data_IF_030058087513
#
_entry.id   IF_030058087513
#
_cell.length_a   1.000
_cell.length_b   1.000
_cell.length_c   1.000
_cell.angle_alpha   90.00
_cell.angle_beta   90.00
_cell.angle_gamma   90.00
#
_symmetry.space_group_name_H-M   'P 1'
#
loop_
_entity.id
_entity.type
_entity.pdbx_description
1 polymer ?
#
# COMPACT_ATOMS: atom_id res chain seq x y z
N UNK A 1 -10.20 -24.64 16.11
CA UNK A 1 -11.02 -23.72 15.48
C UNK A 1 -11.00 -23.64 14.17
N UNK A 2 -11.49 -22.74 13.11
CA UNK A 2 -11.31 -22.42 11.47
C UNK A 2 -10.33 -21.36 11.41
N UNK A 3 -9.43 -21.90 10.41
CA UNK A 3 -7.72 -21.40 9.97
C UNK A 3 -8.54 -21.51 8.30
N UNK A 4 -9.54 -21.55 8.08
CA UNK A 4 -9.59 -21.45 6.54
C UNK A 4 -10.74 -20.51 6.04
N UNK A 5 -10.71 -19.84 4.94
CA UNK A 5 -12.23 -19.15 4.70
C UNK A 5 -13.19 -19.95 4.16
N UNK A 6 -14.15 -18.90 3.97
CA UNK A 6 -15.11 -19.92 3.60
C UNK A 6 -15.89 -18.35 2.48
N UNK A 7 -16.03 -19.64 1.14
CA UNK A 7 -16.43 -18.75 0.02
C UNK A 7 -17.94 -19.17 0.01
N UNK A 8 -18.34 -18.06 -0.67
CA UNK A 8 -19.73 -18.14 -0.99
C UNK A 8 -20.49 -18.96 -2.31
N UNK A 9 -21.66 -18.07 -3.10
CA UNK A 9 -21.88 -19.04 -4.15
C UNK A 9 -21.74 -17.78 -5.40
N UNK A 10 -21.21 -18.38 -6.46
CA UNK A 10 -20.73 -17.74 -7.74
C UNK A 10 -19.70 -17.06 -7.46
N UNK A 11 -18.66 -17.02 -6.35
CA UNK A 11 -17.68 -15.92 -6.29
C UNK A 11 -16.63 -16.11 -7.83
N UNK A 12 -15.59 -15.28 -7.71
CA UNK A 12 -14.81 -15.40 -8.98
C UNK A 12 -13.27 -15.03 -8.12
N UNK A 13 -12.48 -15.72 -8.38
CA UNK A 13 -11.25 -15.76 -7.96
C UNK A 13 -10.46 -15.53 -8.81
N UNK A 14 -9.91 -14.59 -9.01
CA UNK A 14 -8.97 -14.57 -10.37
C UNK A 14 -7.38 -14.85 -9.83
N UNK A 15 -6.57 -15.69 -10.74
CA UNK A 15 -5.10 -16.05 -10.79
C UNK A 15 -4.48 -15.17 -9.64
N UNK A 16 -3.61 -15.49 -8.87
CA UNK A 16 -2.56 -15.36 -7.98
C UNK A 16 -3.46 -14.43 -6.93
N UNK A 17 -4.52 -14.24 -6.58
CA UNK A 17 -5.34 -14.00 -5.12
C UNK A 17 -5.05 -14.96 -4.01
N UNK A 18 -4.76 -14.44 -3.02
CA UNK A 18 -5.15 -15.04 -1.87
C UNK A 18 -5.69 -14.49 -0.88
N UNK A 19 -6.85 -15.81 -0.30
CA UNK A 19 -7.57 -15.24 1.21
C UNK A 19 -7.01 -15.73 2.37
N UNK A 20 -6.69 -14.97 3.43
CA UNK A 20 -6.19 -15.57 4.23
C UNK A 20 -6.94 -15.04 5.18
N UNK A 21 -6.94 -16.06 6.30
CA UNK A 21 -8.06 -16.23 7.74
C UNK A 21 -9.51 -16.89 7.53
N UNK A 22 -9.79 -17.15 8.75
CA UNK A 22 -11.15 -17.42 8.73
C UNK A 22 -12.01 -16.37 8.52
N UNK A 23 -12.10 -15.87 7.69
CA UNK A 23 -12.89 -14.57 6.64
C UNK A 23 -14.21 -15.66 5.83
N UNK A 24 -15.36 -14.98 5.38
CA UNK A 24 -16.23 -15.16 4.74
C UNK A 24 -16.12 -14.01 3.14
N UNK A 25 -16.30 -15.12 2.31
CA UNK A 25 -16.54 -14.00 0.97
C UNK A 25 -17.79 -14.42 0.45
N UNK A 26 -18.47 -12.97 0.69
CA UNK A 26 -20.00 -13.24 0.33
C UNK A 26 -20.30 -13.46 -1.45
N UNK A 27 -21.51 -13.68 -1.41
CA UNK A 27 -21.73 -14.46 -2.73
C UNK A 27 -21.85 -13.17 -4.08
N UNK A 28 -21.31 -13.77 -5.23
CA UNK A 28 -21.24 -13.17 -6.27
C UNK A 28 -20.03 -11.84 -6.19
N UNK A 29 -19.42 -12.43 -5.46
CA UNK A 29 -17.72 -11.54 -5.05
C UNK A 29 -17.18 -11.54 -6.24
N UNK A 30 -16.25 -11.08 -6.66
CA UNK A 30 -14.61 -11.12 -7.70
C UNK A 30 -13.48 -10.58 -6.62
N UNK A 31 -12.83 -11.53 -6.46
CA UNK A 31 -11.31 -11.33 -6.42
C UNK A 31 -10.73 -10.61 -7.41
N UNK A 32 -9.78 -10.01 -7.50
CA UNK A 32 -9.08 -9.88 -8.44
C UNK A 32 -7.59 -10.63 -8.57
N UNK A 33 -6.65 -10.22 -9.70
CA UNK A 33 -5.80 -10.93 -10.08
C UNK A 33 -4.60 -10.36 -8.64
N UNK A 34 -4.16 -11.39 -7.88
CA UNK A 34 -2.83 -10.86 -6.89
C UNK A 34 -3.39 -10.40 -5.62
N UNK A 35 -4.80 -10.09 -5.60
CA UNK A 35 -5.16 -9.19 -4.25
C UNK A 35 -5.12 -10.38 -3.09
N UNK A 36 -4.61 -9.64 -2.13
CA UNK A 36 -4.28 -10.34 -0.78
C UNK A 36 -5.45 -9.67 0.16
N UNK A 37 -6.92 -10.90 0.09
CA UNK A 37 -8.27 -10.36 0.82
C UNK A 37 -7.96 -10.94 2.45
N UNK A 38 -7.62 -10.16 3.55
CA UNK A 38 -7.76 -10.58 4.99
C UNK A 38 -8.87 -10.29 5.89
N UNK A 39 -10.12 -9.68 5.20
CA UNK A 39 -10.77 -9.19 5.70
C UNK A 39 -12.08 -9.61 4.62
N UNK A 40 -13.67 -9.67 5.90
CA UNK A 40 -14.61 -10.45 5.12
C UNK A 40 -15.36 -9.01 4.17
N UNK A 41 -15.92 -10.43 2.70
CA UNK A 41 -16.62 -9.17 1.75
C UNK A 41 -17.56 -9.52 1.44
N UNK A 42 -18.44 -8.82 1.49
CA UNK A 42 -19.77 -8.53 1.22
C UNK A 42 -20.13 -9.65 -0.04
N UNK A 43 -21.30 -9.70 -0.05
CA UNK A 43 -22.13 -9.93 -1.41
C UNK A 43 -21.80 -9.12 -2.42
N UNK A 44 -21.73 -9.66 -3.78
CA UNK A 44 -21.68 -8.41 -5.01
C UNK A 44 -20.93 -7.49 -5.41
N UNK A 45 -19.47 -8.02 -4.32
CA UNK A 45 -18.85 -6.79 -3.85
C UNK A 45 -17.20 -7.30 -5.10
N UNK A 46 -16.39 -6.13 -5.57
CA UNK A 46 -15.24 -6.75 -6.28
C UNK A 46 -14.34 -6.07 -5.46
N UNK A 47 -13.15 -6.98 -5.10
CA UNK A 47 -11.71 -6.67 -4.10
C UNK A 47 -10.77 -6.95 -5.18
N UNK A 48 -9.82 -5.43 -5.01
CA UNK A 48 -8.32 -5.73 -5.84
C UNK A 48 -7.07 -5.09 -4.56
N UNK A 49 -6.40 -5.62 -4.81
CA UNK A 49 -5.10 -4.59 -4.37
C UNK A 49 -4.36 -5.58 -3.37
N UNK A 50 -3.43 -5.37 -2.69
CA UNK A 50 -2.41 -5.57 -1.81
C UNK A 50 -2.36 -4.63 -0.63
N UNK A 51 -2.97 -4.77 0.83
CA UNK A 51 -4.06 -5.48 1.00
C UNK A 51 -5.40 -5.05 -0.43
N UNK A 52 -5.85 -6.09 0.07
CA UNK A 52 -7.72 -6.24 -0.69
C UNK A 52 -8.07 -5.36 -0.37
N UNK A 53 -8.78 -4.13 -1.14
CA UNK A 53 -10.33 -3.34 -0.30
C UNK A 53 -11.11 -3.77 -1.59
N UNK A 54 -12.58 -3.55 -1.17
CA UNK A 54 -13.30 -3.33 -1.81
C UNK A 54 -13.67 -2.06 -2.66
N UNK A 55 -13.50 -2.56 -4.17
CA UNK A 55 -13.85 -1.23 -4.89
C UNK A 55 -15.50 -0.98 -5.54
N UNK A 56 -16.15 -2.01 -5.64
CA UNK A 56 -17.42 -1.91 -5.93
C UNK A 56 -18.28 -2.77 -5.28
N UNK A 57 -18.98 -2.62 -4.73
CA UNK A 57 -20.18 -3.06 -4.42
C UNK A 57 -21.99 -2.88 -5.03
N UNK A 58 -22.24 -3.75 -5.15
CA UNK A 58 -23.93 -3.79 -5.97
C UNK A 58 -23.41 -2.89 -6.55
N UNK A 59 -22.68 -3.14 -7.76
CA UNK A 59 -22.68 -2.69 -8.99
C UNK A 59 -22.19 -0.98 -8.82
N UNK A 60 -22.19 -0.23 -7.86
CA UNK A 60 -21.44 1.15 -7.29
C UNK A 60 -19.96 0.97 -7.06
N UNK A 61 -19.48 2.09 -7.40
CA UNK A 61 -17.80 1.71 -7.16
C UNK A 61 -17.83 2.76 -5.16
N UNK A 62 -17.56 1.79 -3.93
CA UNK A 62 -17.58 1.97 -3.23
C UNK A 62 -16.09 2.19 -2.39
N UNK A 63 -15.66 3.36 -2.18
CA UNK A 63 -14.31 3.69 -2.04
C UNK A 63 -13.38 3.75 -3.22
N UNK A 64 -13.40 5.03 -3.90
CA UNK A 64 -12.25 5.95 -4.32
C UNK A 64 -10.80 4.85 -3.83
N UNK A 65 -10.29 3.76 -4.48
CA UNK A 65 -9.09 3.16 -3.68
C UNK A 65 -8.49 4.79 -3.44
N UNK A 66 -7.94 5.03 -2.01
CA UNK A 66 -6.70 6.05 -1.97
C UNK A 66 -5.69 6.04 -3.03
N UNK A 67 -5.47 6.10 -3.97
CA UNK A 67 -4.34 5.63 -5.38
C UNK A 67 -3.17 7.28 -4.63
N UNK A 68 -3.25 7.46 -3.57
CA UNK A 68 -2.48 8.39 -3.19
C UNK A 68 -1.34 8.09 -2.28
N UNK A 69 -0.72 7.51 -3.61
CA UNK A 69 0.72 6.70 -3.19
C UNK A 69 1.45 7.78 -3.23
N UNK A 70 1.18 9.20 -2.98
CA UNK A 70 1.74 10.18 -2.43
C UNK A 70 2.05 10.35 -0.52
N UNK A 71 1.10 9.12 -0.18
CA UNK A 71 0.94 9.82 1.34
C UNK A 71 2.03 8.07 1.76
N UNK A 72 2.35 7.46 1.25
CA UNK A 72 3.18 6.64 1.97
C UNK A 72 4.47 7.10 2.14
N UNK A 73 5.66 7.19 3.48
CA UNK A 73 7.00 7.07 3.45
C UNK A 73 7.36 6.51 2.38
N UNK A 74 7.82 7.55 1.47
CA UNK A 74 8.81 6.98 0.48
C UNK A 74 10.32 6.79 0.74
N UNK A 75 10.93 5.58 1.04
CA UNK A 75 12.21 5.42 1.44
C UNK A 75 12.88 6.13 0.34
N UNK A 76 13.27 6.26 -0.87
CA UNK A 76 13.54 7.61 -1.34
C UNK A 76 13.73 8.27 -1.25
N UNK A 77 12.31 8.89 -1.06
CA UNK A 77 12.71 10.54 -0.79
C UNK A 77 12.99 10.80 0.45
N UNK A 78 12.69 9.84 1.41
CA UNK A 78 13.28 9.98 2.90
C UNK A 78 15.12 10.02 2.96
N UNK A 79 15.57 8.89 1.96
CA UNK A 79 17.24 8.66 2.28
C UNK A 79 17.55 10.09 1.27
N UNK A 80 16.93 11.00 0.20
CA UNK A 80 17.40 12.09 -0.62
C UNK A 80 17.43 13.20 0.46
N UNK A 81 16.21 13.52 1.19
CA UNK A 81 16.01 14.70 2.03
C UNK A 81 17.37 14.12 3.30
N UNK A 82 17.72 13.18 3.77
CA UNK A 82 18.61 12.77 4.86
C UNK A 82 20.29 13.61 4.36
N UNK A 83 20.30 12.66 2.62
CA UNK A 83 21.44 13.22 2.10
C UNK A 83 21.80 14.83 2.08
N UNK A 84 20.47 15.38 1.72
CA UNK A 84 20.34 16.73 1.48
C UNK A 84 20.91 17.85 3.03
N UNK A 85 20.39 16.93 3.30
CA UNK A 85 20.60 17.75 5.04
C UNK A 85 21.81 17.33 5.29
N UNK A 86 22.70 16.64 5.16
CA UNK A 86 23.78 16.21 4.75
C UNK A 86 25.20 16.70 4.27
N UNK A 87 24.58 17.08 2.52
CA UNK A 87 25.52 18.30 2.30
C UNK A 87 25.53 19.45 2.62
N UNK A 88 24.52 19.87 2.60
CA UNK A 88 24.69 21.13 3.62
C UNK A 88 24.98 21.18 4.89
N UNK A 89 25.41 20.20 5.66
CA UNK A 89 26.49 20.49 7.17
C UNK A 89 27.79 20.35 6.31
N UNK A 90 27.83 19.56 5.39
CA UNK A 90 29.03 19.63 5.09
C UNK A 90 29.68 20.60 4.26
N UNK A 91 29.00 21.22 3.18
CA UNK A 91 29.03 22.71 2.77
C UNK A 91 29.35 23.48 3.80
N UNK A 92 28.71 23.99 5.06
CA UNK A 92 29.06 24.50 5.95
C UNK A 92 30.20 24.73 6.40
N UNK A 93 30.28 23.30 7.10
CA UNK A 93 31.75 23.07 7.33
C UNK A 93 33.05 23.45 6.58
N UNK A 94 32.95 23.14 4.94
CA UNK A 94 33.34 23.77 4.23
C UNK A 94 34.08 25.06 3.98
N UNK A 95 32.85 25.86 4.00
CA UNK A 95 33.20 26.95 4.34
C UNK A 95 33.37 27.76 5.53
N UNK A 96 33.58 27.15 6.66
CA UNK A 96 34.10 27.17 8.04
C UNK A 96 35.41 27.32 8.17
N UNK A 97 35.92 26.40 7.27
CA UNK A 97 37.13 25.93 6.98
C UNK A 97 38.04 26.61 5.89
N UNK A 98 37.59 26.64 4.97
CA UNK A 98 37.78 28.21 3.78
C UNK A 98 38.03 29.40 4.37
N UNK A 99 37.24 29.78 5.87
CA UNK A 99 36.77 31.13 6.38
C UNK A 99 38.75 31.11 7.07
N UNK A 100 38.55 29.75 7.88
CA UNK A 100 39.77 30.24 8.92
C UNK A 100 41.53 29.95 7.84
N UNK A 101 41.02 29.19 7.06
CA UNK A 101 42.67 29.36 6.59
C UNK A 101 42.92 30.79 5.42
N UNK A 102 41.79 31.35 5.01
CA UNK A 102 42.27 32.32 4.94
C UNK A 102 42.22 33.08 6.11
N UNK A 103 42.48 33.19 6.98
CA UNK A 103 42.65 34.02 7.98
C UNK A 103 43.72 33.86 8.69
N UNK A 104 44.53 32.81 8.27
CA UNK A 104 45.42 32.55 8.74
C UNK A 104 46.72 33.10 8.07
#
# INVERSE_FOLDING_TARGET
GKRHPTIGDNVIIAAGAKVLGSITIGDNAKIGAGAVVIKPVPPNSTVVGVPGRVVIQDGRKVGAPDLEHGKLPDPVAAVCEALEKRLVELENRLQSLERQERSG
#
